data_IF_370031098291
#
_entry.id   IF_370031098291
#
_cell.length_a   1.000
_cell.length_b   1.000
_cell.length_c   1.000
_cell.angle_alpha   90.00
_cell.angle_beta   90.00
_cell.angle_gamma   90.00
#
_symmetry.space_group_name_H-M   'P 1'
#
loop_
_entity.id
_entity.type
_entity.pdbx_description
1 polymer ?
#
# COMPACT_ATOMS: atom_id res chain seq x y z
N UNK A 1 -6.78 -7.81 -10.43
CA UNK A 1 -7.11 -8.88 -10.28
C UNK A 1 -5.87 -9.66 -11.82
N UNK A 2 -4.79 -8.81 -11.66
CA UNK A 2 -3.78 -8.84 -12.80
C UNK A 2 -2.33 -9.72 -12.22
N UNK A 3 -2.46 -9.59 -10.71
CA UNK A 3 -1.30 -10.50 -10.11
C UNK A 3 -1.13 -11.88 -9.98
N UNK A 4 -2.04 -12.32 -10.11
CA UNK A 4 -2.52 -13.94 -9.91
C UNK A 4 -2.20 -14.67 -11.10
N UNK A 5 -1.66 -14.40 -12.32
CA UNK A 5 -1.54 -14.67 -13.56
C UNK A 5 0.25 -14.00 -13.94
N UNK A 6 1.08 -15.45 -13.45
CA UNK A 6 2.44 -14.67 -12.99
C UNK A 6 3.20 -14.21 -14.57
N UNK A 7 2.43 -13.69 -15.46
CA UNK A 7 3.22 -12.55 -16.69
C UNK A 7 3.21 -10.96 -15.94
N UNK A 8 4.26 -10.87 -15.33
CA UNK A 8 4.84 -9.70 -15.15
C UNK A 8 5.33 -9.11 -16.07
N UNK A 9 4.70 -7.40 -16.40
CA UNK A 9 5.82 -6.40 -17.26
C UNK A 9 6.21 -5.29 -16.31
N UNK A 10 7.55 -5.42 -16.22
CA UNK A 10 7.95 -4.26 -15.22
C UNK A 10 7.83 -2.86 -16.08
N UNK A 11 7.21 -2.97 -17.32
CA UNK A 11 7.43 -1.81 -17.62
C UNK A 11 6.04 -1.20 -17.54
N UNK A 12 5.23 -2.05 -17.33
CA UNK A 12 3.81 -1.74 -17.36
C UNK A 12 3.32 -1.02 -16.15
N UNK A 13 3.82 -1.74 -14.80
CA UNK A 13 4.15 -1.02 -13.46
C UNK A 13 4.71 0.10 -13.15
N UNK A 14 6.09 0.68 -14.24
CA UNK A 14 6.18 1.47 -14.14
C UNK A 14 5.50 2.61 -14.92
N UNK A 15 5.35 2.56 -15.38
CA UNK A 15 3.65 3.74 -16.33
C UNK A 15 2.70 3.79 -15.37
N UNK A 16 2.61 2.67 -14.86
CA UNK A 16 1.28 2.71 -13.86
C UNK A 16 1.68 3.50 -12.57
N UNK A 17 2.49 3.82 -12.46
CA UNK A 17 3.34 3.87 -11.01
C UNK A 17 3.25 5.68 -11.90
N UNK A 18 3.55 6.23 -12.73
CA UNK A 18 3.91 7.22 -13.39
C UNK A 18 2.00 7.99 -13.40
N UNK A 19 1.16 7.54 -13.87
CA UNK A 19 -0.19 7.78 -13.90
C UNK A 19 -1.22 7.71 -12.50
N UNK A 20 -0.25 6.88 -11.38
CA UNK A 20 -1.05 6.67 -10.47
C UNK A 20 -0.72 7.88 -9.70
N UNK A 21 0.80 8.21 -9.13
CA UNK A 21 1.15 9.33 -8.36
C UNK A 21 0.75 10.61 -8.16
N UNK A 22 0.06 11.26 -9.42
CA UNK A 22 -0.85 12.44 -9.28
C UNK A 22 -2.32 12.27 -8.61
N UNK A 23 -2.30 10.99 -9.09
CA UNK A 23 -3.88 10.56 -8.41
C UNK A 23 -4.10 10.16 -7.39
N UNK A 24 -2.99 10.29 -6.68
CA UNK A 24 -3.61 8.90 -5.46
C UNK A 24 -4.22 9.47 -4.41
N UNK A 25 -4.20 10.62 -3.90
CA UNK A 25 -5.37 11.44 -3.47
C UNK A 25 -6.98 11.42 -3.38
N UNK A 26 -7.29 10.81 -4.81
CA UNK A 26 -8.16 10.37 -5.33
C UNK A 26 -8.91 9.22 -5.00
N UNK A 27 -7.71 8.01 -4.99
CA UNK A 27 -8.23 6.79 -4.06
C UNK A 27 -8.39 6.70 -3.02
N UNK A 28 -9.61 5.47 -2.75
CA UNK A 28 -10.07 5.53 -1.38
C UNK A 28 -8.89 4.13 -0.35
N UNK A 29 -9.49 4.19 0.45
CA UNK A 29 -8.42 2.98 1.28
C UNK A 29 -8.00 1.88 1.24
N UNK A 30 -8.59 1.26 0.28
CA UNK A 30 -8.79 0.21 -0.43
C UNK A 30 -8.06 0.32 -1.62
N UNK A 31 -8.11 1.46 -2.48
CA UNK A 31 -6.96 1.44 -3.30
C UNK A 31 -5.92 1.29 -2.96
N UNK A 32 -5.27 2.53 -2.18
CA UNK A 32 -4.32 2.53 -1.99
C UNK A 32 -3.26 1.58 -1.08
N UNK A 33 -4.31 0.39 -0.51
CA UNK A 33 -3.55 -1.06 -0.06
C UNK A 33 -3.51 -1.48 -1.18
N UNK A 34 -4.52 -2.02 -2.31
CA UNK A 34 -4.43 -2.78 -3.62
C UNK A 34 -2.95 -2.67 -4.46
N UNK A 35 -2.99 -1.08 -4.18
CA UNK A 35 -1.87 -0.43 -4.93
C UNK A 35 -0.46 -0.80 -4.66
N UNK A 36 -0.18 -0.78 -3.36
CA UNK A 36 1.10 -1.11 -2.39
C UNK A 36 1.29 -2.35 -2.59
N UNK A 37 0.45 -3.25 -2.52
CA UNK A 37 0.19 -4.52 -2.51
C UNK A 37 0.37 -5.42 -3.77
N UNK A 38 -0.43 -4.87 -4.62
CA UNK A 38 0.22 -5.35 -6.29
C UNK A 38 1.58 -5.05 -6.78
N UNK A 39 2.10 -4.12 -6.24
CA UNK A 39 3.62 -3.89 -6.51
C UNK A 39 4.39 -4.89 -5.42
N UNK A 40 4.17 -5.02 -4.06
CA UNK A 40 4.73 -5.92 -3.44
C UNK A 40 4.30 -7.40 -3.91
N UNK A 41 3.71 -7.54 -4.44
CA UNK A 41 3.49 -9.22 -4.87
C UNK A 41 4.34 -9.43 -6.06
N UNK A 42 4.37 -8.84 -6.89
CA UNK A 42 5.14 -8.82 -7.94
C UNK A 42 6.48 -8.59 -7.61
N UNK A 43 7.02 -8.20 -6.95
CA UNK A 43 8.48 -7.57 -6.34
C UNK A 43 9.26 -7.06 -6.83
N UNK A 44 8.28 -5.72 -7.89
CA UNK A 44 8.40 -4.55 -8.35
C UNK A 44 8.67 -3.73 -7.41
N UNK A 45 10.05 -2.77 -7.62
CA UNK A 45 10.30 -1.74 -6.50
C UNK A 45 9.94 -0.69 -7.25
N UNK A 46 9.11 0.06 -6.45
CA UNK A 46 8.47 1.81 -6.94
C UNK A 46 8.69 2.56 -5.72
N UNK A 47 9.64 3.29 -4.90
CA UNK A 47 10.34 3.99 -4.26
C UNK A 47 9.42 5.46 -3.98
N UNK A 48 9.20 5.82 -4.97
CA UNK A 48 8.41 7.35 -5.33
C UNK A 48 6.81 6.99 -4.87
N UNK A 49 6.17 6.16 -5.81
CA UNK A 49 5.40 4.96 -4.83
C UNK A 49 5.15 5.21 -3.81
N UNK A 50 5.66 4.34 -3.03
CA UNK A 50 5.48 3.62 -2.26
C UNK A 50 5.26 5.11 -0.83
N UNK A 51 6.26 5.79 -0.96
CA UNK A 51 6.46 7.45 -0.20
C UNK A 51 5.27 8.28 -0.39
N UNK A 52 4.56 8.50 -1.62
CA UNK A 52 3.52 9.11 -2.46
C UNK A 52 2.58 8.16 -1.81
N UNK A 53 2.15 6.81 -1.56
CA UNK A 53 1.20 6.16 -1.20
C UNK A 53 1.60 6.29 0.71
N UNK A 54 2.57 6.27 1.55
CA UNK A 54 2.69 6.68 2.75
C UNK A 54 2.00 8.42 3.02
N UNK A 55 2.73 9.57 2.24
CA UNK A 55 2.13 10.69 2.23
C UNK A 55 0.34 10.82 2.72
N UNK A 56 0.02 10.03 1.95
CA UNK A 56 -1.73 10.10 1.60
C UNK A 56 -2.17 9.56 2.64
N UNK A 57 -1.93 8.17 2.99
CA UNK A 57 -2.76 6.78 3.48
C UNK A 57 -2.49 7.33 5.33
N UNK A 58 -1.09 7.93 5.77
CA UNK A 58 -0.98 8.28 7.08
C UNK A 58 -2.45 9.22 7.69
N UNK A 59 -2.64 10.10 7.13
CA UNK A 59 -3.72 10.99 7.65
C UNK A 59 -5.36 10.20 7.37
N UNK A 60 -5.42 8.90 6.72
CA UNK A 60 -6.38 8.25 6.08
C UNK A 60 -6.69 7.19 6.73
N UNK A 61 -5.67 6.23 7.71
CA UNK A 61 -5.64 5.32 8.17
C UNK A 61 -6.65 4.56 8.84
N UNK A 62 -7.65 5.53 9.62
CA UNK A 62 -8.82 5.20 10.44
C UNK A 62 -10.16 4.92 9.40
N UNK A 63 -10.11 5.38 7.70
CA UNK A 63 -11.09 5.10 7.12
C UNK A 63 -10.38 3.19 6.55
N UNK A 64 -9.51 2.87 6.51
CA UNK A 64 -8.88 1.62 6.55
C UNK A 64 -9.65 0.46 7.44
N UNK A 65 -9.71 -0.28 7.21
CA UNK A 65 -10.65 -1.53 7.43
C UNK A 65 -9.24 -2.47 8.01
N UNK A 66 -9.80 -3.64 8.45
CA UNK A 66 -8.16 -4.59 9.48
C UNK A 66 -7.28 -5.06 8.13
N UNK A 67 -8.40 -6.06 7.05
CA UNK A 67 -7.77 -6.39 5.99
C UNK A 67 -6.84 -5.48 5.02
N UNK A 68 -6.84 -4.00 4.60
CA UNK A 68 -6.60 -2.87 4.42
C UNK A 68 -5.33 -2.28 4.67
N UNK A 69 -5.05 -1.89 6.46
CA UNK A 69 -4.19 -1.87 6.99
C UNK A 69 -3.12 -3.23 7.47
N UNK A 70 -3.57 -4.52 7.03
CA UNK A 70 -2.59 -5.58 7.25
C UNK A 70 -2.03 -5.95 5.76
N UNK A 71 -2.65 -5.32 5.02
CA UNK A 71 -1.95 -5.83 2.95
C UNK A 71 -1.08 -4.15 3.05
N UNK A 72 -1.47 -3.11 3.62
CA UNK A 72 -0.47 -2.29 3.33
C UNK A 72 0.72 -2.43 4.28
N UNK A 73 0.53 -2.96 6.02
CA UNK A 73 1.95 -3.09 6.54
C UNK A 73 2.89 -4.25 5.73
N UNK A 74 2.15 -5.07 4.91
CA UNK A 74 2.98 -6.48 4.58
C UNK A 74 3.71 -6.07 3.51
N UNK A 75 2.71 -5.00 2.55
CA UNK A 75 3.91 -4.74 1.04
C UNK A 75 4.78 -3.71 1.70
N UNK A 76 5.05 -2.96 2.35
CA UNK A 76 6.13 -2.06 3.17
C UNK A 76 7.20 -2.93 3.02
N UNK A 77 6.56 -3.82 4.34
CA UNK A 77 7.76 -4.91 5.03
C UNK A 77 8.31 -5.95 3.72
N UNK A 78 7.57 -6.46 2.73
CA UNK A 78 8.00 -7.00 1.74
C UNK A 78 8.49 -6.42 0.96
N UNK A 79 8.68 -5.01 0.31
CA UNK A 79 9.31 -4.50 -0.42
C UNK A 79 11.00 -4.27 0.11
N UNK A 80 11.15 -4.38 1.55
CA UNK A 80 12.42 -3.48 2.42
C UNK A 80 11.74 -1.82 2.19
N UNK A 81 10.72 -1.35 2.58
CA UNK A 81 10.61 0.07 1.59
C UNK A 81 10.31 0.66 3.57
N UNK A 82 11.38 1.86 3.52
CA UNK A 82 11.52 2.08 5.02
C UNK A 82 10.37 3.52 5.54
N UNK A 83 9.41 3.24 6.45
CA UNK A 83 8.54 4.13 6.19
C UNK A 83 7.83 3.93 7.67
N UNK A 84 9.02 4.58 8.75
CA UNK A 84 8.76 4.37 10.08
C UNK A 84 7.32 5.25 11.00
N UNK A 85 7.10 6.11 10.61
CA UNK A 85 5.87 6.92 10.42
C UNK A 85 4.46 6.32 10.18
N UNK A 86 4.18 5.38 9.11
CA UNK A 86 3.45 4.55 8.32
C UNK A 86 2.88 3.75 9.50
N UNK A 87 4.36 3.05 9.98
CA UNK A 87 3.98 1.86 10.57
C UNK A 87 3.65 2.04 12.19
N UNK A 88 4.22 3.57 12.44
CA UNK A 88 3.66 3.68 13.99
C UNK A 88 2.44 4.11 14.06
N UNK A 89 1.90 4.78 12.87
CA UNK A 89 0.69 5.22 12.53
C UNK A 89 -0.57 3.92 12.39
N UNK A 90 0.06 3.00 11.93
CA UNK A 90 -1.26 1.87 11.70
C UNK A 90 -1.06 1.11 12.72
N UNK A 91 0.31 0.94 13.88
CA UNK A 91 0.21 0.93 15.29
C UNK A 91 -1.19 1.72 15.99
N UNK A 92 -1.34 2.94 16.18
CA UNK A 92 -1.87 4.04 16.92
C UNK A 92 -3.39 2.93 16.37
N UNK A 93 -3.71 2.80 14.63
CA UNK A 93 -4.94 2.92 14.49
C UNK A 93 -5.24 0.96 14.82
N UNK A 94 -4.67 0.42 14.47
CA UNK A 94 -4.57 -1.02 14.59
C UNK A 94 -4.75 -1.65 16.29
N UNK A 95 -3.80 -1.26 16.68
CA UNK A 95 -3.70 -1.59 18.16
C UNK A 95 -5.38 -1.60 19.15
N UNK A 96 -5.80 -0.58 18.90
CA UNK A 96 -7.57 -0.33 19.58
C UNK A 96 -8.63 -1.56 18.72
N UNK A 97 -7.91 -1.78 17.70
CA UNK A 97 -9.17 -2.85 17.17
C UNK A 97 -8.83 -4.14 16.68
N UNK A 98 -8.14 -4.56 17.54
CA UNK A 98 -7.07 -6.11 17.21
C UNK A 98 -8.06 -7.46 17.24
N UNK A 99 -8.93 -7.21 17.68
CA UNK A 99 -10.48 -8.23 17.83
C UNK A 99 -10.97 -7.92 16.29
N UNK A 100 -11.14 -6.56 15.25
CA UNK A 100 -11.26 -6.87 13.87
C UNK A 100 -10.60 -7.49 13.08
N UNK A 101 -9.06 -7.98 13.72
CA UNK A 101 -8.26 -8.72 12.76
C UNK A 101 -8.37 -10.45 12.66
N UNK A 102 -9.07 -11.07 11.89
CA UNK A 102 -9.14 -12.54 11.12
C UNK A 102 -8.20 -13.03 11.34
#
# INVERSE_FOLDING_TARGET
AFATVGHFSPQLFDKTAEVAIPRLREFNSQNLANTVWAYATVGHSSPQLFDKVADVAISRFREFNSQALANTVWAYATVGHSSPQLFDKVAEVALPRLDEFN
#
